data_IF_797531780803
#
_entry.id   IF_797531780803
#
_cell.length_a   1.000
_cell.length_b   1.000
_cell.length_c   1.000
_cell.angle_alpha   90.00
_cell.angle_beta   90.00
_cell.angle_gamma   90.00
#
_symmetry.space_group_name_H-M   'P 1'
#
loop_
_entity.id
_entity.type
_entity.pdbx_description
1 polymer ?
#
# COMPACT_ATOMS: atom_id res chain seq x y z
N UNK A 1 -6.35 10.90 38.65
CA UNK A 1 -6.09 11.65 37.35
C UNK A 1 -7.24 10.56 36.18
N UNK A 2 -8.04 11.12 35.79
CA UNK A 2 -8.85 10.07 34.51
C UNK A 2 -7.50 8.82 33.66
N UNK A 3 -7.89 7.38 33.94
CA UNK A 3 -7.00 6.88 33.49
C UNK A 3 -7.23 6.69 31.89
N UNK A 4 -8.03 7.69 31.30
CA UNK A 4 -7.78 7.68 29.85
C UNK A 4 -6.92 9.28 29.95
N UNK A 5 -6.76 9.68 30.54
CA UNK A 5 -6.02 11.52 30.27
C UNK A 5 -4.64 10.39 30.27
N UNK A 6 -4.04 9.60 31.43
CA UNK A 6 -2.85 9.26 31.45
C UNK A 6 -2.55 8.41 30.27
N UNK A 7 -3.64 7.48 29.43
CA UNK A 7 -3.20 6.79 28.01
C UNK A 7 -3.19 7.76 26.68
N UNK A 8 -4.06 9.07 27.00
CA UNK A 8 -3.74 10.12 26.00
C UNK A 8 -2.33 10.49 26.38
N UNK A 9 -1.68 10.95 27.28
CA UNK A 9 0.01 11.54 27.89
C UNK A 9 0.37 10.51 27.21
N UNK A 10 0.55 9.07 26.80
CA UNK A 10 1.25 8.19 26.37
C UNK A 10 1.18 7.86 24.96
N UNK A 11 0.24 8.59 24.37
CA UNK A 11 -0.28 8.27 23.10
C UNK A 11 0.55 9.19 22.49
N UNK A 12 0.38 10.75 22.94
CA UNK A 12 0.77 12.30 22.21
C UNK A 12 2.53 11.73 22.03
N UNK A 13 3.16 11.45 22.83
CA UNK A 13 4.20 11.58 22.58
C UNK A 13 4.77 10.37 20.97
N UNK A 14 4.17 9.56 20.75
CA UNK A 14 4.46 8.23 20.03
C UNK A 14 3.94 8.85 19.04
N UNK A 15 2.77 9.65 18.66
CA UNK A 15 2.81 10.37 17.66
C UNK A 15 3.37 11.40 16.94
N UNK A 16 3.66 12.03 17.62
CA UNK A 16 5.34 12.96 17.75
C UNK A 16 6.76 12.43 17.24
N UNK A 17 6.69 11.29 17.46
CA UNK A 17 7.77 10.66 16.95
C UNK A 17 7.64 10.28 15.63
N UNK A 18 6.21 9.57 15.49
CA UNK A 18 5.70 9.11 14.27
C UNK A 18 5.83 10.24 12.97
N UNK A 19 5.41 11.43 13.57
CA UNK A 19 5.84 13.06 13.01
C UNK A 19 6.65 13.15 12.62
N UNK A 20 7.82 13.26 13.77
CA UNK A 20 9.31 13.58 13.40
C UNK A 20 9.71 12.57 12.72
N UNK A 21 9.54 11.20 12.11
CA UNK A 21 10.20 10.20 11.10
C UNK A 21 9.58 10.50 9.65
N UNK A 22 8.24 10.87 9.88
CA UNK A 22 7.99 11.07 8.48
C UNK A 22 8.32 12.68 7.98
N UNK A 23 8.75 12.97 8.91
CA UNK A 23 9.10 14.69 8.41
C UNK A 23 10.62 14.33 7.69
N UNK A 24 11.37 12.66 7.48
CA UNK A 24 12.70 13.03 7.22
C UNK A 24 12.14 12.58 5.98
N UNK A 25 10.93 12.17 5.82
CA UNK A 25 10.50 11.56 4.36
C UNK A 25 10.23 12.43 3.46
N UNK A 26 9.45 13.62 4.18
CA UNK A 26 7.98 14.15 3.70
C UNK A 26 8.22 14.72 2.08
N UNK A 27 9.59 14.76 1.64
CA UNK A 27 9.86 15.37 0.28
C UNK A 27 10.25 14.33 -0.54
N UNK A 28 10.42 13.39 -0.48
CA UNK A 28 10.85 11.78 -1.48
C UNK A 28 9.34 11.84 -2.25
N UNK A 29 9.56 12.13 -3.41
CA UNK A 29 8.86 11.90 -4.64
C UNK A 29 8.06 11.15 -4.90
N UNK A 30 8.91 10.18 -4.70
CA UNK A 30 9.04 8.15 -4.88
C UNK A 30 7.65 7.39 -3.86
N UNK A 31 7.55 8.08 -2.82
CA UNK A 31 6.37 7.76 -1.67
C UNK A 31 5.25 8.48 -2.51
N UNK A 32 4.14 7.16 -2.44
CA UNK A 32 2.96 7.39 -2.99
C UNK A 32 2.22 8.63 -2.57
N UNK A 33 1.56 9.37 -2.81
CA UNK A 33 0.74 10.45 -1.93
C UNK A 33 -0.34 9.85 -0.80
N UNK A 34 -1.10 8.73 -1.43
CA UNK A 34 -1.75 8.25 0.30
C UNK A 34 -0.79 8.53 1.41
N UNK A 35 0.59 7.43 1.10
CA UNK A 35 1.97 7.71 2.08
C UNK A 35 1.84 9.12 2.87
N UNK A 36 2.06 10.19 2.40
CA UNK A 36 2.03 11.35 2.65
C UNK A 36 0.82 11.90 3.06
N UNK A 37 -0.41 11.72 2.77
CA UNK A 37 -1.61 11.85 3.53
C UNK A 37 -1.40 11.47 4.84
N UNK A 38 -0.96 9.94 5.08
CA UNK A 38 -0.99 8.97 6.81
C UNK A 38 -0.07 10.07 7.48
N UNK A 39 0.89 10.80 6.76
CA UNK A 39 2.34 11.20 7.59
C UNK A 39 1.07 12.55 7.85
N UNK A 40 0.91 13.12 7.52
CA UNK A 40 -0.41 14.37 7.58
C UNK A 40 -1.48 14.10 8.84
N UNK A 41 -2.01 12.71 8.62
CA UNK A 41 -2.95 12.39 9.38
C UNK A 41 -2.81 12.60 11.17
N UNK A 42 -1.49 11.83 11.26
CA UNK A 42 -0.99 11.74 12.44
C UNK A 42 -0.74 13.14 13.15
N UNK A 43 -0.72 14.64 12.83
CA UNK A 43 -1.17 15.77 13.65
C UNK A 43 -2.23 15.73 13.56
N UNK A 44 -3.10 15.29 12.32
CA UNK A 44 -5.08 15.42 12.86
C UNK A 44 -5.20 14.62 14.12
N UNK A 45 -4.72 13.54 14.76
CA UNK A 45 -4.99 12.46 15.67
C UNK A 45 -4.91 12.77 16.75
N UNK A 46 -3.42 13.34 16.48
CA UNK A 46 -2.36 14.06 18.10
C UNK A 46 -3.28 15.33 18.32
N UNK A 47 -3.99 16.53 17.63
CA UNK A 47 -4.84 17.40 18.09
C UNK A 47 -6.06 17.49 18.55
N UNK A 48 -6.77 16.22 18.01
CA UNK A 48 -7.73 15.29 18.78
C UNK A 48 -7.88 14.86 19.64
N UNK A 49 -7.12 13.73 19.86
CA UNK A 49 -6.67 13.70 21.28
C UNK A 49 -6.07 14.78 23.18
N UNK A 50 -5.48 15.81 22.13
CA UNK A 50 -4.94 16.75 23.22
C UNK A 50 -6.61 17.54 23.51
N UNK A 51 -7.23 17.71 22.36
CA UNK A 51 -9.21 18.20 22.84
C UNK A 51 -9.11 17.60 23.89
N UNK A 52 -8.96 16.26 23.70
CA UNK A 52 -9.93 14.91 24.14
C UNK A 52 -9.82 15.32 25.68
N UNK A 53 -7.94 14.92 25.77
CA UNK A 53 -7.70 15.28 27.16
C UNK A 53 -8.01 16.50 28.17
N UNK A 54 -8.21 18.08 27.58
CA UNK A 54 -8.71 18.84 27.78
C UNK A 54 -10.18 19.05 28.19
N UNK A 55 -11.11 18.38 27.51
CA UNK A 55 -12.36 18.43 27.71
C UNK A 55 -12.80 17.37 28.87
N UNK A 56 -11.46 16.45 29.13
CA UNK A 56 -11.89 15.10 29.78
C UNK A 56 -11.22 15.78 31.54
N UNK A 57 -9.96 16.69 30.80
CA UNK A 57 -9.46 17.20 32.48
C UNK A 57 -10.39 17.87 33.83
N UNK A 58 -11.13 18.33 33.31
CA UNK A 58 -12.68 19.16 33.76
C UNK A 58 -13.84 18.36 34.45
N UNK A 59 -13.75 16.89 34.20
CA UNK A 59 -14.96 16.00 33.84
C UNK A 59 -14.78 15.03 34.82
N UNK A 60 -15.45 15.03 36.10
CA UNK A 60 -15.63 13.77 36.96
C UNK A 60 -16.21 12.77 36.03
N UNK A 61 -15.21 11.96 35.96
CA UNK A 61 -15.13 10.34 35.12
C UNK A 61 -15.61 9.34 36.00
N UNK A 62 -16.68 9.17 36.23
CA UNK A 62 -17.51 7.90 36.85
C UNK A 62 -17.16 6.48 36.71
N UNK A 63 -17.30 5.31 37.44
CA UNK A 63 -17.00 4.06 36.91
C UNK A 63 -18.09 4.05 35.40
N UNK A 64 -17.23 3.93 34.34
CA UNK A 64 -18.15 3.39 33.18
C UNK A 64 -17.64 3.56 31.77
N UNK A 65 -15.88 3.61 31.56
CA UNK A 65 -15.53 3.99 30.30
C UNK A 65 -14.48 3.46 29.89
N UNK A 66 -14.81 1.78 30.21
CA UNK A 66 -13.66 0.68 29.69
C UNK A 66 -13.66 0.97 27.87
N UNK A 67 -14.81 0.90 27.48
CA UNK A 67 -14.76 0.92 26.09
C UNK A 67 -13.74 2.15 25.11
N UNK A 68 -13.99 3.53 25.92
CA UNK A 68 -13.29 4.44 25.54
C UNK A 68 -11.58 3.99 26.00
N UNK A 69 -11.24 3.24 27.02
CA UNK A 69 -9.84 2.88 27.53
C UNK A 69 -9.69 2.24 26.47
N UNK A 70 -10.71 1.43 25.58
CA UNK A 70 -10.40 0.35 24.71
C UNK A 70 -9.81 0.79 23.43
N UNK A 71 -10.89 2.17 23.15
CA UNK A 71 -10.58 3.00 22.09
C UNK A 71 -9.08 3.61 22.18
N UNK A 72 -8.66 4.28 23.13
CA UNK A 72 -7.71 4.41 23.23
C UNK A 72 -6.34 3.80 23.34
N UNK A 73 -6.26 2.82 24.24
CA UNK A 73 -5.31 1.97 23.79
C UNK A 73 -5.47 0.93 22.50
N UNK A 74 -6.32 0.80 21.59
CA UNK A 74 -6.17 0.77 20.58
C UNK A 74 -5.52 1.39 19.48
N UNK A 75 -5.90 2.90 19.84
CA UNK A 75 -5.29 4.04 18.89
C UNK A 75 -3.93 4.16 19.33
N UNK A 76 -3.36 3.82 20.71
CA UNK A 76 -2.02 3.64 21.18
C UNK A 76 -1.18 2.26 20.02
N UNK A 77 -1.68 1.38 20.55
CA UNK A 77 -0.98 0.60 19.65
C UNK A 77 -0.63 0.57 18.04
N UNK A 78 -1.69 1.30 17.44
CA UNK A 78 -1.87 1.95 15.90
C UNK A 78 -0.47 2.53 15.97
N UNK A 79 -0.94 3.57 16.71
CA UNK A 79 0.55 4.80 16.88
C UNK A 79 2.16 4.44 17.03
N UNK A 80 2.06 3.50 17.68
CA UNK A 80 3.21 2.27 17.90
C UNK A 80 3.79 1.89 16.79
N UNK A 81 2.71 1.18 15.77
CA UNK A 81 2.74 1.05 14.65
C UNK A 81 3.38 1.53 13.67
N UNK A 82 2.52 2.74 13.40
CA UNK A 82 2.91 3.92 12.91
C UNK A 82 4.56 4.39 12.39
N UNK A 83 4.56 4.73 14.38
CA UNK A 83 6.21 5.38 13.98
C UNK A 83 7.21 4.07 13.70
N UNK A 84 6.85 2.96 14.00
CA UNK A 84 7.91 1.57 13.79
C UNK A 84 7.84 1.87 12.38
N UNK A 85 6.69 1.91 11.46
CA UNK A 85 6.35 2.34 9.64
C UNK A 85 7.64 3.37 9.33
N UNK A 86 7.16 4.48 9.70
CA UNK A 86 7.66 5.70 9.22
C UNK A 86 8.77 5.61 9.86
N UNK A 87 9.49 5.02 10.58
CA UNK A 87 10.99 4.93 10.92
C UNK A 87 11.92 4.10 10.18
N UNK A 88 11.26 2.79 9.88
CA UNK A 88 12.04 2.02 8.94
C UNK A 88 12.06 2.71 7.52
N UNK A 89 11.10 3.48 7.10
CA UNK A 89 11.19 4.25 5.83
C UNK A 89 12.64 5.05 5.70
N UNK A 90 12.17 5.72 6.96
CA UNK A 90 13.37 7.00 7.22
C UNK A 90 14.63 6.25 7.24
N UNK A 91 14.99 5.40 8.06
CA UNK A 91 16.32 4.90 7.47
C UNK A 91 16.62 4.18 6.84
N UNK A 92 15.92 4.21 5.46
CA UNK A 92 16.26 3.45 4.11
C UNK A 92 16.77 4.44 3.45
N UNK A 93 17.87 3.78 2.68
CA UNK A 93 18.43 5.33 1.34
C UNK A 93 17.15 5.86 0.72
N UNK A 94 17.50 6.95 0.16
CA UNK A 94 16.59 7.72 -0.49
C UNK A 94 15.64 6.90 -1.75
N UNK A 95 16.72 6.53 -2.37
CA UNK A 95 16.34 5.79 -3.92
C UNK A 95 15.37 4.68 -3.27
N UNK A 96 15.52 3.87 -1.97
CA UNK A 96 15.14 2.12 -1.92
C UNK A 96 13.94 2.70 -1.18
N UNK A 97 13.76 3.40 -0.45
CA UNK A 97 12.54 3.89 0.05
C UNK A 97 10.97 2.66 0.17
N UNK A 98 10.57 3.15 -1.12
CA UNK A 98 9.43 2.49 -1.81
C UNK A 98 9.57 0.92 -1.83
N UNK A 99 10.75 1.10 -2.24
CA UNK A 99 10.86 -0.52 -2.70
C UNK A 99 11.04 -1.19 -1.55
N UNK A 100 11.97 -0.72 -0.36
CA UNK A 100 11.78 -1.15 1.31
C UNK A 100 10.58 -0.97 1.59
N UNK A 101 10.08 -0.23 1.47
CA UNK A 101 8.82 -0.16 2.60
C UNK A 101 7.56 -1.07 1.65
N UNK A 102 7.54 -1.35 0.53
CA UNK A 102 7.07 -2.31 0.22
C UNK A 102 7.62 -4.11 0.82
N UNK A 103 8.74 -4.01 0.63
CA UNK A 103 8.98 -5.49 1.14
C UNK A 103 8.64 -5.52 2.38
N UNK A 104 8.76 -4.55 3.58
CA UNK A 104 8.34 -4.36 4.35
C UNK A 104 6.77 -5.10 5.28
N UNK A 105 5.92 -4.32 3.87
CA UNK A 105 4.78 -4.94 4.50
C UNK A 105 4.25 -6.17 3.27
N UNK A 106 5.67 -6.94 2.74
CA UNK A 106 4.79 -7.83 1.98
C UNK A 106 5.71 -9.18 3.24
N UNK A 107 6.55 -8.69 4.56
CA UNK A 107 6.57 -9.50 5.34
C UNK A 107 5.69 -9.03 6.57
N UNK A 108 5.25 -7.89 7.09
CA UNK A 108 4.52 -7.53 8.02
C UNK A 108 2.94 -7.58 8.01
N UNK A 109 2.60 -7.62 6.79
CA UNK A 109 1.18 -8.08 6.33
C UNK A 109 0.59 -6.21 6.32
N UNK A 110 -0.84 -6.03 4.73
CA UNK A 110 -1.23 -5.02 4.58
C UNK A 110 -1.61 -4.23 6.10
N UNK A 111 -1.91 -4.85 7.14
CA UNK A 111 -2.57 -3.87 8.09
C UNK A 111 -1.58 -2.68 8.75
N UNK A 112 -0.09 -3.05 8.53
CA UNK A 112 0.57 -1.95 8.53
C UNK A 112 0.51 -0.65 7.26
N UNK A 113 -0.06 -1.07 6.93
CA UNK A 113 0.23 -0.01 5.78
C UNK A 113 -0.38 1.36 6.62
N UNK A 114 0.68 2.48 6.45
CA UNK A 114 0.29 3.67 7.41
C UNK A 114 -0.85 4.22 7.55
N UNK A 115 -1.60 4.67 5.86
CA UNK A 115 -2.70 4.90 5.55
C UNK A 115 -4.16 3.89 6.23
N UNK A 116 -3.76 2.54 6.71
CA UNK A 116 -4.40 1.98 7.60
C UNK A 116 -4.73 1.93 8.76
N UNK A 117 -3.20 2.37 9.37
CA UNK A 117 -2.77 2.62 10.88
C UNK A 117 -3.63 3.97 11.05
N UNK A 118 -3.29 4.92 10.11
CA UNK A 118 -3.79 6.37 10.40
C UNK A 118 -5.59 6.48 10.49
N UNK A 119 -6.26 5.78 9.57
CA UNK A 119 -7.14 5.85 9.41
C UNK A 119 -7.52 5.01 10.58
N UNK A 120 -7.20 3.67 11.21
CA UNK A 120 -8.08 3.08 12.14
C UNK A 120 -7.87 3.85 13.34
N UNK A 121 -6.67 4.69 13.87
CA UNK A 121 -6.43 5.98 14.90
C UNK A 121 -7.33 6.94 14.56
N UNK A 122 -7.73 7.43 13.64
CA UNK A 122 -8.84 8.31 13.67
C UNK A 122 -10.26 7.53 13.91
N UNK A 123 -10.65 6.78 13.34
CA UNK A 123 -11.83 5.74 14.05
C UNK A 123 -11.54 5.38 15.60
N UNK A 124 -10.83 4.27 15.72
CA UNK A 124 -10.07 5.02 17.31
C UNK A 124 -10.37 6.28 18.44
N UNK A 125 -10.13 7.33 17.93
CA UNK A 125 -10.78 8.63 18.26
C UNK A 125 -11.62 9.19 18.07
N UNK A 126 -12.70 8.60 17.54
CA UNK A 126 -14.00 9.17 17.46
C UNK A 126 -14.47 8.46 17.83
N UNK A 127 -14.46 6.87 18.09
CA UNK A 127 -15.06 6.04 19.28
C UNK A 127 -14.50 6.49 20.77
N UNK A 128 -13.67 6.87 20.82
CA UNK A 128 -13.37 7.92 22.49
C UNK A 128 -13.97 8.93 22.63
N UNK A 129 -14.21 9.38 21.86
CA UNK A 129 -14.97 11.10 21.61
C UNK A 129 -16.65 10.40 22.13
N UNK A 130 -16.99 10.10 21.73
CA UNK A 130 -18.08 8.95 21.72
C UNK A 130 -18.20 8.23 23.16
N UNK A 131 -17.43 7.15 23.17
CA UNK A 131 -17.86 6.46 24.67
C UNK A 131 -17.25 7.31 25.65
N UNK A 132 -16.64 8.44 25.41
CA UNK A 132 -16.37 9.37 26.55
C UNK A 132 -17.31 10.59 26.95
N UNK A 133 -18.36 10.50 26.04
CA UNK A 133 -19.98 11.38 26.49
C UNK A 133 -19.36 12.95 26.36
N UNK A 134 -18.54 12.90 24.97
CA UNK A 134 -17.84 14.14 24.78
C UNK A 134 -18.23 14.55 23.31
N UNK A 135 -19.28 13.87 22.55
CA UNK A 135 -19.07 14.29 21.34
C UNK A 135 -19.72 15.10 20.44
N UNK A 136 -20.21 16.09 21.38
CA UNK A 136 -21.58 16.86 21.11
C UNK A 136 -20.62 18.47 21.33
N UNK A 137 -19.59 18.27 22.21
CA UNK A 137 -18.19 19.74 22.62
C UNK A 137 -16.95 19.23 21.57
N UNK A 138 -16.97 18.04 20.02
CA UNK A 138 -16.01 18.24 19.71
C UNK A 138 -16.37 17.68 18.28
N UNK A 139 -17.89 18.27 17.57
CA UNK A 139 -18.55 18.10 16.32
C UNK A 139 -17.43 17.74 15.61
N UNK A 140 -16.86 18.78 14.94
CA UNK A 140 -16.47 19.88 14.56
C UNK A 140 -14.82 18.71 14.08
N UNK A 141 -14.39 18.12 15.10
CA UNK A 141 -12.93 17.45 15.39
C UNK A 141 -13.58 16.13 14.71
N UNK A 142 -14.78 16.21 15.07
CA UNK A 142 -14.81 14.50 14.76
C UNK A 142 -15.27 14.19 13.32
N UNK A 143 -16.06 15.56 12.70
CA UNK A 143 -16.27 15.65 11.46
C UNK A 143 -14.86 15.89 10.62
N UNK A 144 -14.06 16.59 10.87
CA UNK A 144 -12.73 16.74 10.33
C UNK A 144 -11.90 15.51 10.43
N UNK A 145 -12.14 14.41 10.91
CA UNK A 145 -11.40 12.98 11.21
C UNK A 145 -12.35 12.13 10.64
N UNK A 146 -13.82 12.26 10.57
CA UNK A 146 -14.32 11.39 9.07
C UNK A 146 -14.20 11.77 8.04
N UNK A 147 -14.03 12.90 7.94
CA UNK A 147 -13.86 13.79 6.66
C UNK A 147 -12.33 13.41 5.72
N UNK A 148 -11.52 13.16 6.92
CA UNK A 148 -10.10 12.34 7.00
C UNK A 148 -10.31 11.05 6.60
N UNK A 149 -10.81 9.95 7.09
CA UNK A 149 -11.30 8.75 6.91
C UNK A 149 -11.51 8.31 5.52
N UNK A 150 -12.43 9.30 5.24
CA UNK A 150 -12.85 9.62 3.74
C UNK A 150 -12.40 9.40 2.50
N UNK A 151 -11.92 10.42 2.78
CA UNK A 151 -10.40 11.33 1.61
C UNK A 151 -9.71 9.76 1.61
N UNK A 152 -9.21 9.09 2.55
CA UNK A 152 -8.14 7.83 2.55
C UNK A 152 -9.13 6.47 1.61
N UNK A 153 -10.47 6.65 1.99
CA UNK A 153 -10.78 5.34 1.02
C UNK A 153 -10.96 5.35 -0.54
N UNK A 154 -11.02 6.88 -0.96
CA UNK A 154 -10.90 7.17 -2.17
C UNK A 154 -9.21 7.43 -2.79
N UNK A 155 -8.49 7.40 -2.28
CA UNK A 155 -7.21 7.36 -2.47
C UNK A 155 -6.34 5.68 -3.14
N UNK A 156 -5.77 6.05 -3.84
CA UNK A 156 -5.07 4.52 -4.42
C UNK A 156 -3.59 4.33 -3.41
N UNK A 157 -3.61 3.19 -2.71
CA UNK A 157 -3.15 2.14 -1.57
C UNK A 157 -1.51 3.29 -1.90
N UNK A 158 -0.93 3.06 -0.67
CA UNK A 158 0.89 3.50 -0.34
C UNK A 158 1.27 2.35 -1.31
N UNK A 159 0.82 0.77 -0.72
CA UNK A 159 1.58 -0.31 -1.76
C UNK A 159 0.75 -0.85 -2.33
N UNK A 160 1.63 -1.67 -3.42
CA UNK A 160 0.75 -2.72 -4.60
C UNK A 160 0.05 -3.36 -3.47
N UNK A 161 -1.50 -3.21 -3.65
CA UNK A 161 -2.56 -3.90 -2.69
C UNK A 161 -2.60 -5.42 -3.73
N UNK A 162 -1.92 -6.47 -3.17
CA UNK A 162 -2.32 -7.78 -3.95
C UNK A 162 -3.61 -8.12 -3.86
N UNK A 163 -4.59 -7.70 -4.80
CA UNK A 163 -6.12 -7.62 -5.12
C UNK A 163 -5.94 -8.05 -6.26
N UNK A 164 -4.61 -8.18 -7.51
CA UNK A 164 -4.85 -8.64 -8.58
C UNK A 164 -3.17 -8.45 -9.04
N UNK A 165 -2.61 -9.58 -8.42
CA UNK A 165 -1.58 -10.25 -8.42
C UNK A 165 -1.85 -10.96 -9.34
N UNK A 166 -1.95 -10.67 -11.20
CA UNK A 166 -2.32 -11.78 -11.82
C UNK A 166 -1.98 -13.71 -11.39
N UNK A 167 -2.78 -13.77 -10.90
CA UNK A 167 -2.23 -15.33 -10.50
C UNK A 167 -2.41 -16.22 -11.86
N UNK A 168 -1.06 -16.76 -11.80
CA UNK A 168 -1.21 -17.78 -12.90
C UNK A 168 -1.44 -19.10 -12.49
N UNK A 169 -1.98 -20.01 -12.50
CA UNK A 169 -1.96 -21.23 -11.95
C UNK A 169 -2.31 -22.57 -13.19
N UNK A 170 -1.15 -23.02 -13.27
CA UNK A 170 -1.66 -24.32 -14.21
C UNK A 170 -1.83 -25.44 -13.63
N UNK A 171 -2.66 -26.23 -13.07
CA UNK A 171 -3.25 -27.69 -12.62
C UNK A 171 -3.35 -28.77 -14.17
N UNK A 172 -2.84 -28.69 -15.65
CA UNK A 172 -2.69 -29.19 -16.48
C UNK A 172 -1.21 -30.02 -17.17
N UNK A 173 -0.43 -30.30 -17.94
CA UNK A 173 0.27 -30.22 -18.95
C UNK A 173 0.17 -29.46 -19.94
N UNK A 174 1.47 -29.10 -20.41
CA UNK A 174 1.52 -27.75 -21.21
C UNK A 174 1.79 -26.38 -20.63
N UNK A 175 2.48 -25.73 -21.78
CA UNK A 175 3.45 -24.12 -21.71
C UNK A 175 1.94 -23.37 -21.25
N UNK A 176 2.10 -22.79 -20.24
CA UNK A 176 1.34 -21.32 -19.84
C UNK A 176 2.45 -19.84 -20.28
N UNK A 177 2.14 -19.30 -20.89
CA UNK A 177 3.16 -17.79 -21.13
C UNK A 177 1.46 -16.85 -20.80
N UNK A 178 2.02 -15.76 -19.98
CA UNK A 178 1.39 -14.85 -19.40
C UNK A 178 2.30 -13.99 -19.07
N UNK A 179 1.51 -12.22 -19.74
CA UNK A 179 1.80 -11.01 -19.24
C UNK A 179 1.37 -10.77 -18.08
N UNK A 180 1.50 -9.74 -16.92
CA UNK A 180 0.77 -9.00 -16.18
C UNK A 180 1.64 -8.10 -16.19
N UNK A 181 0.50 -6.74 -16.05
CA UNK A 181 0.43 -5.36 -15.93
C UNK A 181 0.56 -5.07 -17.79
N UNK A 182 1.17 -4.19 -18.26
CA UNK A 182 1.75 -3.14 -19.26
C UNK A 182 2.06 -4.10 -20.55
N UNK A 183 2.00 -5.11 -20.33
CA UNK A 183 3.63 -5.85 -21.00
C UNK A 183 2.95 -6.68 -22.48
N UNK A 184 4.14 -6.38 -23.71
CA UNK A 184 3.71 -6.94 -24.68
C UNK A 184 4.21 -8.39 -24.43
N UNK A 185 2.99 -9.24 -24.73
CA UNK A 185 3.60 -10.77 -25.34
C UNK A 185 3.38 -11.12 -26.54
N UNK A 186 4.84 -11.77 -26.82
CA UNK A 186 4.31 -12.08 -28.42
C UNK A 186 5.12 -14.14 -28.22
N UNK A 187 4.04 -15.36 -28.46
CA UNK A 187 5.19 -16.16 -28.06
C UNK A 187 4.68 -17.05 -29.73
N UNK A 188 6.25 -17.32 -29.70
CA UNK A 188 6.31 -18.32 -30.94
C UNK A 188 6.10 -19.69 -30.58
N UNK A 189 5.38 -20.22 -30.54
CA UNK A 189 5.59 -21.79 -30.12
C UNK A 189 5.17 -23.12 -30.82
N UNK A 190 5.97 -22.75 -31.95
CA UNK A 190 6.15 -23.52 -33.62
C UNK A 190 7.37 -23.35 -34.01
N UNK A 191 7.97 -23.98 -34.89
CA UNK A 191 9.20 -23.54 -36.11
C UNK A 191 9.17 -22.69 -36.74
N UNK A 192 8.33 -21.73 -36.94
CA UNK A 192 8.41 -20.95 -37.42
C UNK A 192 9.22 -19.25 -37.18
N UNK A 193 9.08 -18.29 -37.81
CA UNK A 193 9.28 -17.07 -37.51
C UNK A 193 9.14 -15.78 -37.02
N UNK A 194 9.28 -14.93 -35.56
CA UNK A 194 8.72 -14.29 -35.17
C UNK A 194 9.43 -12.75 -35.29
N UNK A 195 8.79 -12.12 -35.82
CA UNK A 195 9.66 -10.47 -36.22
C UNK A 195 8.79 -9.51 -34.90
N UNK A 196 9.29 -9.48 -33.99
CA UNK A 196 8.95 -8.31 -32.91
C UNK A 196 9.67 -7.00 -33.72
N UNK A 197 8.87 -5.95 -33.69
CA UNK A 197 8.44 -4.32 -34.18
C UNK A 197 9.40 -4.33 -35.32
N UNK A 198 9.83 -5.26 -36.12
CA UNK A 198 10.24 -5.26 -37.51
C UNK A 198 9.88 -4.41 -38.66
N UNK A 199 10.52 -3.13 -38.88
CA UNK A 199 10.03 -2.24 -40.16
C UNK A 199 10.61 -2.71 -41.42
N UNK A 200 9.61 -3.42 -42.32
CA UNK A 200 10.83 -4.37 -43.31
C UNK A 200 11.11 -2.49 -44.48
N UNK A 201 11.92 -2.19 -44.61
CA UNK A 201 12.17 -1.19 -45.85
C UNK A 201 12.03 -2.20 -47.46
N UNK A 202 11.59 -2.87 -47.98
CA UNK A 202 11.85 -3.64 -48.67
C UNK A 202 10.41 -5.27 -48.74
N UNK A 203 9.80 -5.75 -49.68
CA UNK A 203 9.33 -6.60 -50.19
C UNK A 203 9.74 -8.07 -49.32
N UNK A 204 8.75 -8.65 -48.55
CA UNK A 204 9.51 -9.54 -48.13
C UNK A 204 8.69 -10.78 -48.35
N UNK A 205 9.38 -12.31 -48.65
CA UNK A 205 8.14 -13.36 -49.16
C UNK A 205 8.06 -14.25 -47.70
N UNK A 206 6.78 -14.47 -47.21
CA UNK A 206 6.75 -16.03 -46.41
C UNK A 206 6.55 -17.09 -47.30
N UNK A 207 7.23 -17.49 -47.30
CA UNK A 207 7.09 -19.32 -47.98
C UNK A 207 7.60 -19.37 -48.35
N UNK A 208 8.86 -20.65 -49.23
CA UNK A 208 9.31 -21.42 -49.95
C UNK A 208 9.05 -22.34 -50.28
N UNK A 209 8.21 -23.19 -50.63
CA UNK A 209 7.96 -24.84 -50.92
C UNK A 209 9.54 -25.80 -50.89
N UNK A 210 9.94 -26.26 -50.57
CA UNK A 210 11.47 -26.99 -50.69
C UNK A 210 11.15 -27.68 -52.12
N UNK A 211 12.71 -27.41 -52.77
CA UNK A 211 12.49 -27.63 -54.11
C UNK A 211 12.37 -29.26 -54.15
N UNK A 212 11.43 -29.62 -55.53
CA UNK A 212 11.32 -30.98 -55.23
C UNK A 212 12.80 -32.03 -56.01
N UNK A 213 13.44 -32.63 -55.56
CA UNK A 213 14.28 -33.47 -55.61
C UNK A 213 14.36 -34.20 -56.74
N UNK A 214 14.39 -34.26 -58.43
CA UNK A 214 14.59 -34.89 -59.42
C UNK A 214 15.31 -35.97 -59.17
N UNK A 215 14.58 -36.76 -59.77
CA UNK A 215 15.24 -38.24 -59.69
C UNK A 215 16.43 -38.42 -61.00
N UNK A 216 17.70 -38.88 -59.83
CA UNK A 216 18.70 -39.28 -61.23
C UNK A 216 18.74 -40.35 -61.45
N UNK A 217 18.60 -39.99 -63.24
CA UNK A 217 18.43 -40.90 -63.99
C UNK A 217 20.12 -41.92 -64.38
N UNK A 218 19.75 -43.17 -64.55
CA UNK A 218 20.59 -44.02 -64.52
C UNK A 218 21.43 -43.46 -65.94
N UNK A 219 22.98 -43.88 -65.68
CA UNK A 219 23.45 -43.91 -66.77
C UNK A 219 23.25 -44.98 -67.80
N UNK A 220 22.61 -44.81 -68.89
CA UNK A 220 23.11 -45.76 -70.29
C UNK A 220 24.13 -46.16 -70.62
N UNK A 221 24.24 -47.56 -71.05
CA UNK A 221 25.70 -48.54 -71.59
C UNK A 221 25.91 -47.56 -72.52
N UNK A 222 27.26 -47.70 -72.97
CA UNK A 222 27.74 -47.48 -74.45
C UNK A 222 28.38 -48.78 -74.65
N UNK A 223 28.30 -49.33 -75.63
CA UNK A 223 28.56 -50.60 -76.72
C UNK A 223 30.00 -50.36 -77.01
#
# INVERSE_FOLDING_TARGET
MSRIITLVERTTPILEAAEAEYEKVNKDNKLRLVFHQAGRGLALVKKTLELVKSHLQNRDLGGGLEDAKNSIKACTRKATSAEWMFRQVALAPENSRFGDYNKLLAQEGKQYMVEVLVQGMMKDVCELVKQSGIEERMQDEVEDLRDAINDFGDMVPSAPTEEKGDNFNNFGEGDQFNAAGFAEQNNNTGSGNLFRGGVFNREVNFGGQAPEQKPKGNPKKSD
#
